data_IF_029635027375
#
_entry.id   IF_029635027375
#
_cell.length_a   1.000
_cell.length_b   1.000
_cell.length_c   1.000
_cell.angle_alpha   90.00
_cell.angle_beta   90.00
_cell.angle_gamma   90.00
#
_symmetry.space_group_name_H-M   'P 1'
#
loop_
_entity.id
_entity.type
_entity.pdbx_description
1 polymer ?
#
# COMPACT_ATOMS: atom_id res chain seq x y z
N UNK A 1 3.30 -10.39 -29.25
CA UNK A 1 1.34 -9.93 -30.02
C UNK A 1 1.01 -9.91 -28.57
N UNK A 2 0.73 -8.34 -27.81
CA UNK A 2 0.41 -7.94 -26.84
C UNK A 2 -1.48 -8.35 -27.28
N UNK A 3 -2.28 -9.09 -25.80
CA UNK A 3 -3.26 -9.29 -25.82
C UNK A 3 -4.21 -8.29 -25.26
N UNK A 4 -5.29 -7.88 -26.04
CA UNK A 4 -6.14 -6.98 -25.14
C UNK A 4 -6.06 -7.17 -23.24
N UNK A 5 -6.40 -7.97 -23.06
CA UNK A 5 -5.97 -8.27 -21.74
C UNK A 5 -4.60 -7.39 -20.60
N UNK A 6 -3.38 -7.83 -21.29
CA UNK A 6 -2.08 -7.25 -21.17
C UNK A 6 -2.66 -5.45 -21.30
N UNK A 7 -3.24 -4.92 -22.09
CA UNK A 7 -3.39 -3.19 -22.34
C UNK A 7 -3.98 -3.10 -21.35
N UNK A 8 -5.18 -4.10 -20.98
CA UNK A 8 -6.38 -3.02 -20.09
C UNK A 8 -6.01 -3.61 -18.59
N UNK A 9 -4.96 -4.60 -18.52
CA UNK A 9 -4.05 -4.72 -17.06
C UNK A 9 -3.32 -3.25 -16.89
N UNK A 10 -2.68 -2.91 -18.21
CA UNK A 10 -1.36 -2.26 -17.48
C UNK A 10 -1.96 -0.83 -17.52
N UNK A 11 -3.08 -0.54 -18.18
CA UNK A 11 -3.61 0.80 -17.92
C UNK A 11 -4.47 1.30 -16.74
N UNK A 12 -4.89 0.31 -16.07
CA UNK A 12 -5.49 -0.13 -14.58
C UNK A 12 -4.14 0.44 -13.98
N UNK A 13 -2.88 -0.50 -14.27
CA UNK A 13 -1.59 -0.25 -12.94
C UNK A 13 -1.49 1.24 -13.04
N UNK A 14 -1.72 1.94 -13.97
CA UNK A 14 -1.35 3.10 -14.13
C UNK A 14 -2.41 4.31 -13.89
N UNK A 15 -3.42 4.05 -13.78
CA UNK A 15 -4.67 4.41 -12.56
C UNK A 15 -4.55 4.39 -11.49
N UNK A 16 -3.76 3.42 -11.17
CA UNK A 16 -3.61 2.91 -9.58
C UNK A 16 -2.35 3.70 -8.88
N UNK A 17 -1.45 3.87 -10.20
CA UNK A 17 -0.34 4.23 -9.45
C UNK A 17 -0.39 5.63 -9.48
N UNK A 18 -0.98 6.39 -10.37
CA UNK A 18 -1.47 7.72 -10.01
C UNK A 18 -2.12 8.23 -8.83
N UNK A 19 -3.42 7.15 -8.44
CA UNK A 19 -3.71 7.35 -6.92
C UNK A 19 -2.79 7.20 -5.96
N UNK A 20 -2.08 6.44 -6.12
CA UNK A 20 -0.72 6.07 -5.14
C UNK A 20 0.01 6.96 -5.18
N UNK A 21 0.55 7.42 -5.56
CA UNK A 21 1.57 8.42 -5.65
C UNK A 21 1.27 10.31 -5.25
N UNK A 22 -0.27 10.65 -5.77
CA UNK A 22 -1.11 11.33 -4.85
C UNK A 22 -1.12 11.30 -3.75
N UNK A 23 -1.98 10.07 -3.13
CA UNK A 23 -2.99 10.19 -2.33
C UNK A 23 -2.50 10.36 -0.98
N UNK A 24 -1.22 8.42 -1.31
CA UNK A 24 -0.36 8.05 -0.16
C UNK A 24 0.71 9.15 0.61
N UNK A 25 1.47 9.70 -0.39
CA UNK A 25 2.34 10.47 0.32
C UNK A 25 1.47 11.68 1.33
N UNK A 26 0.02 11.98 0.56
CA UNK A 26 -0.27 13.29 1.38
C UNK A 26 -0.97 12.43 2.46
N UNK A 27 -1.55 11.11 2.52
CA UNK A 27 -1.90 10.65 3.59
C UNK A 27 -0.89 10.43 5.16
N UNK A 28 0.29 9.83 4.24
CA UNK A 28 1.40 9.29 5.22
C UNK A 28 1.84 11.04 6.01
N UNK A 29 1.98 12.36 5.04
CA UNK A 29 1.87 13.01 5.61
C UNK A 29 0.99 13.36 6.60
N UNK A 30 0.00 13.60 6.37
CA UNK A 30 -1.27 13.85 7.44
C UNK A 30 -0.82 13.25 8.51
N UNK A 31 -0.39 11.91 8.42
CA UNK A 31 -0.29 11.04 9.87
C UNK A 31 1.15 11.01 10.26
N UNK A 32 1.92 11.28 9.98
CA UNK A 32 3.28 12.11 10.35
C UNK A 32 2.75 13.05 11.36
N UNK A 33 2.59 14.17 10.76
CA UNK A 33 2.32 15.28 11.34
C UNK A 33 1.11 16.17 12.15
N UNK A 34 0.07 15.43 11.81
CA UNK A 34 -1.07 15.35 12.46
C UNK A 34 -1.93 14.59 13.51
N UNK A 35 -0.94 13.53 13.21
CA UNK A 35 -1.14 12.79 14.32
C UNK A 35 -1.15 13.50 16.06
N UNK A 36 -2.59 13.47 16.63
CA UNK A 36 -2.25 13.79 18.35
C UNK A 36 -1.54 12.90 18.88
N UNK A 37 -1.06 13.06 20.16
CA UNK A 37 -0.29 12.54 21.28
C UNK A 37 -0.86 10.95 21.57
N UNK A 38 -2.00 10.90 21.97
CA UNK A 38 -3.06 9.99 22.42
C UNK A 38 -3.13 8.99 21.06
N UNK A 39 -2.95 9.21 20.04
CA UNK A 39 -3.00 8.28 19.12
C UNK A 39 -1.37 8.11 18.24
N UNK A 40 -0.34 8.53 18.94
CA UNK A 40 0.47 8.18 18.46
C UNK A 40 1.66 7.03 18.34
N UNK A 41 1.43 6.28 19.14
CA UNK A 41 1.84 4.83 19.37
C UNK A 41 1.16 4.00 17.80
N UNK A 42 -0.10 4.00 18.05
CA UNK A 42 -0.64 3.21 16.91
C UNK A 42 -0.56 4.20 15.59
N UNK A 43 0.10 5.73 15.30
CA UNK A 43 0.12 5.57 14.05
C UNK A 43 1.41 5.60 13.38
N UNK A 44 2.39 4.95 14.65
CA UNK A 44 4.00 4.53 13.77
C UNK A 44 3.89 3.07 13.30
N UNK A 45 2.80 2.24 13.67
CA UNK A 45 2.21 0.76 13.37
C UNK A 45 1.35 1.12 11.91
N UNK A 46 0.78 1.94 11.61
CA UNK A 46 -0.45 2.88 10.48
C UNK A 46 1.00 3.15 9.41
N UNK A 47 1.99 3.81 9.98
CA UNK A 47 2.72 4.64 9.09
C UNK A 47 3.59 3.25 8.68
N UNK A 48 4.35 2.44 9.26
CA UNK A 48 4.83 1.53 9.02
C UNK A 48 4.50 0.43 7.94
N UNK A 49 2.89 0.00 8.02
CA UNK A 49 2.52 -0.65 6.75
C UNK A 49 2.45 0.74 5.60
N UNK A 50 1.92 1.62 6.23
CA UNK A 50 1.38 2.32 4.81
C UNK A 50 2.75 2.05 3.99
N UNK A 51 3.87 2.90 4.74
CA UNK A 51 4.94 2.50 4.35
C UNK A 51 5.79 0.98 3.23
N UNK A 52 5.28 0.19 3.62
CA UNK A 52 5.72 -1.20 3.06
C UNK A 52 4.11 -1.05 1.82
N UNK A 53 2.94 -0.68 2.14
CA UNK A 53 2.43 -0.55 0.78
C UNK A 53 2.85 0.21 -0.08
N UNK A 54 3.14 1.57 0.25
CA UNK A 54 3.91 2.71 -0.97
C UNK A 54 5.02 2.04 -1.58
N UNK A 55 5.63 1.36 -1.06
CA UNK A 55 6.78 0.72 -1.63
C UNK A 55 6.42 -0.85 -2.64
N UNK A 56 5.63 -1.03 -1.96
CA UNK A 56 4.78 -2.74 -2.90
C UNK A 56 4.42 -2.16 -4.19
N UNK A 57 3.49 -0.54 -4.12
CA UNK A 57 2.70 0.16 -5.35
C UNK A 57 3.72 0.40 -6.14
N UNK A 58 5.02 0.82 -5.77
CA UNK A 58 5.86 1.82 -6.81
C UNK A 58 6.66 1.01 -7.20
N UNK A 59 6.85 -0.99 -6.51
CA UNK A 59 7.00 -1.63 -7.26
C UNK A 59 6.79 -2.23 -8.50
N UNK A 60 5.00 -2.63 -7.98
CA UNK A 60 4.35 -3.09 -8.95
C UNK A 60 4.01 -2.09 -10.11
N UNK A 61 4.07 -0.68 -9.94
CA UNK A 61 3.98 -0.10 -11.14
C UNK A 61 5.20 0.43 -11.88
N UNK A 62 6.34 0.21 -11.38
CA UNK A 62 7.84 0.12 -12.27
C UNK A 62 7.66 -0.79 -12.89
N UNK A 63 7.70 -1.87 -12.33
CA UNK A 63 7.53 -3.73 -13.02
C UNK A 63 6.80 -4.25 -13.94
N UNK A 64 5.51 -3.42 -13.39
CA UNK A 64 4.03 -4.38 -13.67
C UNK A 64 3.85 -6.04 -14.17
N UNK A 65 3.93 -6.39 -13.23
CA UNK A 65 4.22 -7.74 -13.58
C UNK A 65 2.92 -8.66 -13.98
N UNK A 66 3.08 -9.02 -15.07
CA UNK A 66 2.06 -9.74 -16.00
C UNK A 66 2.40 -11.10 -15.77
N UNK A 67 1.31 -12.12 -14.97
CA UNK A 67 1.20 -13.68 -15.24
C UNK A 67 1.04 -14.15 -16.60
N UNK A 68 2.12 -15.04 -16.88
CA UNK A 68 2.21 -15.71 -18.21
C UNK A 68 1.81 -17.13 -17.47
N UNK A 69 0.13 -17.52 -17.63
CA UNK A 69 -0.51 -18.78 -17.10
C UNK A 69 -0.82 -19.41 -18.86
N UNK A 70 -0.29 -20.57 -18.60
CA UNK A 70 0.46 -21.36 -18.15
C UNK A 70 1.55 -21.79 -17.78
N UNK A 71 2.45 -21.06 -18.58
CA UNK A 71 3.58 -21.20 -18.14
C UNK A 71 4.76 -20.97 -16.83
N UNK A 72 3.85 -20.33 -15.81
CA UNK A 72 4.31 -20.02 -14.70
C UNK A 72 5.65 -18.93 -14.34
N UNK A 73 5.30 -18.26 -15.66
CA UNK A 73 6.14 -16.63 -15.92
C UNK A 73 5.63 -15.96 -15.87
N UNK A 74 6.73 -14.75 -15.45
CA UNK A 74 5.71 -13.68 -15.32
C UNK A 74 6.65 -12.71 -15.96
N UNK A 75 5.90 -11.62 -17.20
CA UNK A 75 6.40 -10.69 -17.65
C UNK A 75 6.41 -9.52 -16.95
N UNK A 76 7.48 -8.19 -17.20
CA UNK A 76 7.97 -7.09 -16.42
C UNK A 76 7.67 -6.30 -17.66
N UNK A 77 6.62 -5.68 -18.06
CA UNK A 77 6.35 -4.70 -19.22
C UNK A 77 6.15 -3.72 -18.72
N UNK A 78 6.57 -3.35 -17.26
CA UNK A 78 6.63 -1.56 -16.56
C UNK A 78 8.07 -1.02 -17.19
N UNK A 79 8.40 0.57 -16.69
CA UNK A 79 9.33 1.38 -16.98
C UNK A 79 10.70 0.67 -16.60
N UNK A 80 10.99 -0.48 -15.46
CA UNK A 80 12.31 -1.12 -15.13
C UNK A 80 12.54 -2.56 -16.37
N UNK A 81 11.38 -2.89 -16.97
CA UNK A 81 11.66 -4.11 -17.66
C UNK A 81 12.88 -4.03 -18.59
N UNK A 82 13.09 -3.37 -19.84
CA UNK A 82 13.89 -3.23 -20.45
C UNK A 82 15.52 -3.19 -19.93
N UNK A 83 15.59 -2.56 -18.79
CA UNK A 83 16.70 -2.49 -17.84
C UNK A 83 17.10 -3.53 -16.76
N UNK A 84 16.29 -4.70 -17.13
CA UNK A 84 16.65 -5.83 -16.19
C UNK A 84 17.11 -6.72 -16.90
N UNK A 85 18.25 -6.96 -17.82
CA UNK A 85 18.51 -7.65 -18.73
C UNK A 85 18.82 -9.20 -18.26
N UNK A 86 18.91 -9.30 -16.76
CA UNK A 86 19.64 -10.22 -16.24
C UNK A 86 18.35 -10.70 -15.31
N UNK A 87 17.87 -12.20 -15.76
CA UNK A 87 17.08 -13.19 -15.38
C UNK A 87 16.84 -13.02 -13.44
N UNK A 88 17.82 -13.20 -12.76
CA UNK A 88 17.84 -13.20 -11.27
C UNK A 88 17.46 -11.66 -10.81
N UNK A 89 17.81 -10.83 -12.32
CA UNK A 89 17.36 -9.19 -11.69
C UNK A 89 15.88 -9.34 -11.50
N UNK A 90 15.13 -9.98 -12.36
CA UNK A 90 14.03 -10.09 -12.29
C UNK A 90 12.85 -10.76 -11.14
N UNK A 91 13.82 -12.02 -11.33
CA UNK A 91 13.22 -12.79 -9.71
C UNK A 91 13.22 -11.77 -8.61
N UNK A 92 14.39 -11.31 -8.46
CA UNK A 92 14.88 -9.96 -6.89
C UNK A 92 14.27 -9.08 -6.96
N UNK A 93 13.90 -8.47 -8.25
CA UNK A 93 12.79 -7.44 -8.13
C UNK A 93 11.17 -7.98 -7.92
N UNK A 94 10.71 -8.83 -8.13
CA UNK A 94 9.69 -9.67 -8.08
C UNK A 94 9.12 -10.13 -6.60
N UNK A 95 10.37 -10.69 -6.27
CA UNK A 95 10.97 -11.03 -4.60
C UNK A 95 10.98 -9.61 -3.62
N UNK A 96 11.56 -8.58 -4.30
CA UNK A 96 10.67 -7.23 -3.82
C UNK A 96 9.67 -6.49 -3.36
N UNK A 97 8.63 -7.05 -4.44
CA UNK A 97 7.22 -7.08 -4.33
C UNK A 97 6.09 -8.09 -3.19
N UNK A 98 7.05 -9.66 -3.68
CA UNK A 98 6.14 -10.26 -2.41
C UNK A 98 6.78 -10.04 -1.01
N UNK A 99 8.05 -9.43 -0.84
CA UNK A 99 8.33 -9.06 0.50
C UNK A 99 8.02 -7.99 0.63
N UNK A 100 7.45 -6.59 -0.08
CA UNK A 100 6.47 -5.69 0.51
C UNK A 100 5.11 -5.82 0.68
N UNK A 101 4.91 -7.41 0.05
CA UNK A 101 3.36 -7.79 0.43
C UNK A 101 3.07 -8.07 1.77
N UNK A 102 4.33 -9.18 2.09
CA UNK A 102 4.17 -10.04 3.53
C UNK A 102 4.60 -8.81 4.54
N UNK A 103 5.79 -7.71 4.68
CA UNK A 103 5.87 -7.55 5.30
C UNK A 103 4.92 -6.00 5.69
N UNK A 104 4.22 -5.82 4.33
CA UNK A 104 2.82 -5.26 4.86
C UNK A 104 1.46 -5.81 5.48
N UNK A 105 1.59 -7.37 5.52
CA UNK A 105 0.47 -8.27 6.33
C UNK A 105 1.10 -7.99 7.93
N UNK A 106 2.57 -8.41 8.16
CA UNK A 106 3.46 -8.65 9.60
C UNK A 106 3.20 -6.88 10.06
N UNK A 107 3.14 -5.60 9.89
CA UNK A 107 2.80 -4.10 9.91
C UNK A 107 1.50 -4.43 10.85
N UNK A 108 0.47 -4.49 9.76
CA UNK A 108 -0.88 -5.16 9.82
C UNK A 108 -1.40 -5.82 11.56
N UNK A 109 -0.31 -6.97 11.39
CA UNK A 109 -0.76 -8.02 12.53
C UNK A 109 0.18 -7.51 13.79
N UNK A 110 1.05 -6.72 13.60
CA UNK A 110 2.23 -6.37 14.96
C UNK A 110 1.30 -5.26 15.15
N UNK A 111 0.26 -3.81 14.37
CA UNK A 111 -0.36 -3.24 14.69
C UNK A 111 -1.79 -3.91 15.87
N UNK A 112 -2.12 -4.87 15.84
CA UNK A 112 -3.59 -5.56 16.59
C UNK A 112 -2.98 -6.13 17.81
N UNK A 113 -1.45 -6.67 17.43
CA UNK A 113 -0.46 -7.45 18.70
C UNK A 113 0.07 -6.35 20.14
N UNK A 114 0.10 -5.47 19.41
CA UNK A 114 0.80 -4.16 20.21
C UNK A 114 -0.50 -3.17 20.86
N UNK A 115 -1.70 -3.00 20.04
CA UNK A 115 -2.95 -2.81 20.52
C UNK A 115 -3.51 -4.06 21.43
N UNK A 116 -3.29 -5.33 21.68
CA UNK A 116 -3.86 -5.97 22.69
C UNK A 116 -3.19 -5.84 23.70
N UNK A 117 -1.93 -5.66 23.58
CA UNK A 117 -0.57 -5.65 25.10
C UNK A 117 -0.84 -4.07 25.70
N UNK A 118 -1.03 -2.88 25.03
CA UNK A 118 -1.41 -1.82 25.29
C UNK A 118 -2.94 -2.16 26.86
N UNK A 119 -4.06 -2.77 25.68
CA UNK A 119 -5.38 -2.66 26.28
C UNK A 119 -5.16 -3.67 27.63
N UNK A 120 -4.34 -5.17 27.36
CA UNK A 120 -4.68 -6.26 28.17
C UNK A 120 -3.62 -5.60 29.31
N UNK A 121 -1.88 -5.41 29.21
CA UNK A 121 -0.83 -5.34 30.05
C UNK A 121 -0.50 -3.54 29.89
N UNK A 122 -1.38 -3.03 30.56
CA UNK A 122 -0.56 -1.53 31.09
C UNK A 122 0.71 -1.37 31.56
N UNK A 123 0.64 -2.47 33.17
CA UNK A 123 1.77 -2.08 33.71
C UNK A 123 2.79 -2.73 32.62
N UNK A 124 2.85 -3.72 32.38
CA UNK A 124 4.14 -4.34 31.69
C UNK A 124 4.76 -3.41 30.42
N UNK A 125 3.36 -2.51 30.11
CA UNK A 125 4.20 -1.78 28.66
C UNK A 125 4.50 -0.55 29.09
N UNK A 126 4.15 0.26 30.50
CA UNK A 126 5.18 1.20 31.41
C UNK A 126 5.99 1.20 31.82
N UNK A 127 6.40 -0.07 31.85
CA UNK A 127 7.71 -0.61 32.46
C UNK A 127 9.04 -0.80 31.35
N UNK A 128 7.88 -1.33 30.13
CA UNK A 128 8.92 -1.39 28.17
C UNK A 128 9.56 -0.53 27.88
N UNK A 129 10.65 -0.43 27.69
CA UNK A 129 10.92 0.33 26.42
C UNK A 129 10.81 0.47 25.56
N UNK A 130 9.93 1.67 24.89
CA UNK A 130 9.04 1.45 23.45
C UNK A 130 10.24 1.07 22.08
N UNK A 131 11.91 1.05 22.34
CA UNK A 131 12.49 0.52 21.38
C UNK A 131 12.54 -1.34 21.50
N UNK A 132 12.19 -2.04 22.13
CA UNK A 132 11.78 -3.79 22.30
C UNK A 132 10.57 -3.66 21.22
N UNK A 133 9.65 -2.95 21.28
CA UNK A 133 8.52 -3.15 20.61
C UNK A 133 8.92 -3.48 18.89
N UNK A 134 9.60 -1.80 18.86
CA UNK A 134 10.24 -1.65 17.17
C UNK A 134 11.62 -2.77 17.04
N UNK A 135 12.25 -3.12 17.88
CA UNK A 135 13.26 -4.23 17.35
C UNK A 135 12.55 -5.44 17.52
N UNK A 136 11.14 -5.85 17.76
CA UNK A 136 10.51 -7.35 17.11
C UNK A 136 10.06 -6.77 15.97
N UNK A 137 9.41 -5.85 16.14
CA UNK A 137 8.44 -6.17 14.92
C UNK A 137 9.75 -5.87 13.50
N UNK A 138 10.94 -5.04 13.85
CA UNK A 138 12.23 -5.37 12.58
C UNK A 138 12.28 -6.77 12.39
N UNK A 139 12.86 -7.32 13.90
CA UNK A 139 13.16 -8.75 13.59
C UNK A 139 12.15 -10.10 12.90
N UNK A 140 11.05 -9.07 13.10
CA UNK A 140 9.66 -10.12 12.25
C UNK A 140 9.98 -9.66 10.47
N UNK A 141 9.84 -8.49 10.33
CA UNK A 141 10.04 -8.15 9.19
C UNK A 141 11.23 -8.77 8.19
N UNK A 142 12.50 -8.92 8.61
CA UNK A 142 13.89 -9.72 8.42
C UNK A 142 13.14 -11.35 8.16
N UNK A 143 12.62 -11.69 9.69
CA UNK A 143 12.68 -13.05 9.22
C UNK A 143 11.43 -13.62 8.24
N UNK A 144 10.19 -12.84 8.46
CA UNK A 144 9.26 -13.29 7.10
C UNK A 144 10.05 -13.14 5.86
N UNK A 145 11.20 -11.93 5.67
CA UNK A 145 11.57 -11.54 3.94
C UNK A 145 12.42 -13.08 3.91
N UNK A 146 13.54 -13.12 4.98
CA UNK A 146 14.67 -13.80 4.87
C UNK A 146 13.87 -15.34 4.15
N UNK A 147 12.64 -16.03 5.18
CA UNK A 147 11.66 -17.17 4.47
C UNK A 147 11.64 -17.24 3.26
N UNK A 148 10.90 -15.82 2.92
CA UNK A 148 10.30 -15.88 1.20
C UNK A 148 12.03 -15.83 0.44
N UNK A 149 12.51 -15.22 0.63
CA UNK A 149 13.83 -15.06 -0.14
C UNK A 149 14.24 -16.47 -0.48
N UNK A 150 14.37 -17.36 0.49
CA UNK A 150 14.62 -18.70 0.69
C UNK A 150 14.14 -19.37 -0.39
N UNK A 151 12.63 -19.32 0.01
CA UNK A 151 11.79 -19.72 -1.06
C UNK A 151 12.01 -20.26 -2.45
N UNK A 152 11.65 -18.60 -2.74
CA UNK A 152 11.63 -17.95 -4.15
C UNK A 152 12.79 -18.76 -5.08
N UNK A 153 14.19 -18.34 -4.01
CA UNK A 153 15.15 -18.98 -4.42
C UNK A 153 15.63 -20.10 -4.92
N UNK A 154 14.97 -20.87 -4.15
CA UNK A 154 14.40 -22.59 -4.72
C UNK A 154 13.35 -22.96 -5.47
N UNK A 155 12.52 -21.93 -5.90
CA UNK A 155 11.88 -22.53 -6.80
C UNK A 155 11.98 -21.45 -7.99
N UNK A 156 12.93 -20.34 -8.68
CA UNK A 156 13.12 -19.78 -9.45
C UNK A 156 14.06 -20.93 -10.32
N UNK A 157 13.43 -20.77 -11.67
CA UNK A 157 14.17 -21.38 -12.80
C UNK A 157 14.57 -20.92 -14.03
N UNK A 158 15.59 -21.13 -14.81
CA UNK A 158 15.20 -20.13 -16.15
C UNK A 158 14.95 -20.53 -16.88
N UNK A 159 14.29 -19.69 -18.38
CA UNK A 159 13.89 -19.82 -19.43
C UNK A 159 14.22 -20.70 -20.47
N UNK A 160 15.66 -21.14 -20.23
CA UNK A 160 16.22 -22.04 -20.94
C UNK A 160 15.92 -23.58 -21.05
N UNK A 161 15.41 -23.72 -19.25
CA UNK A 161 14.93 -25.28 -18.92
C UNK A 161 13.30 -25.07 -19.94
N UNK A 162 12.52 -23.83 -19.85
CA UNK A 162 11.11 -23.93 -20.34
C UNK A 162 11.30 -24.17 -22.30
N UNK A 163 12.13 -23.07 -22.48
CA UNK A 163 12.57 -23.03 -24.23
C UNK A 163 12.32 -24.56 -24.67
N UNK A 164 13.07 -26.03 -23.92
CA UNK A 164 13.20 -26.93 -24.33
C UNK A 164 12.02 -28.15 -24.56
N UNK A 165 10.66 -27.46 -24.39
CA UNK A 165 9.71 -28.09 -24.24
C UNK A 165 8.75 -27.35 -24.71
N UNK A 166 8.23 -25.53 -24.58
CA UNK A 166 7.50 -25.05 -25.18
C UNK A 166 8.25 -23.65 -25.85
N UNK A 167 7.28 -23.44 -26.91
CA UNK A 167 7.37 -22.44 -27.85
C UNK A 167 7.24 -21.14 -27.15
N UNK A 168 7.96 -20.15 -26.66
CA UNK A 168 7.54 -19.23 -26.05
C UNK A 168 7.69 -17.95 -26.64
N UNK A 169 6.90 -17.44 -27.11
CA UNK A 169 6.74 -15.89 -28.71
C UNK A 169 7.58 -14.84 -28.40
N UNK A 170 7.91 -14.82 -27.19
CA UNK A 170 9.22 -13.83 -26.59
C UNK A 170 9.46 -14.14 -25.16
N UNK A 171 11.29 -14.33 -25.34
CA UNK A 171 11.77 -14.42 -23.65
C UNK A 171 11.75 -13.22 -23.45
N UNK A 172 11.49 -11.96 -24.06
CA UNK A 172 12.12 -11.01 -23.40
C UNK A 172 11.57 -10.69 -22.04
N UNK A 173 11.79 -9.92 -20.87
CA UNK A 173 11.25 -9.45 -19.82
C UNK A 173 10.61 -10.54 -19.12
N UNK A 174 11.21 -11.49 -19.29
CA UNK A 174 10.16 -12.78 -18.65
C UNK A 174 11.53 -13.50 -18.13
N UNK A 175 10.90 -14.05 -16.48
CA UNK A 175 11.30 -14.90 -15.86
C UNK A 175 10.21 -16.13 -15.34
N UNK A 176 10.87 -17.10 -15.00
CA UNK A 176 10.09 -18.18 -14.56
C UNK A 176 10.35 -18.97 -13.49
N UNK A 177 9.33 -19.69 -12.95
CA UNK A 177 9.18 -20.60 -11.48
C UNK A 177 9.25 -22.05 -11.92
N UNK A 178 9.66 -22.99 -11.20
CA UNK A 178 9.33 -24.49 -11.61
C UNK A 178 8.33 -25.06 -11.73
N UNK A 179 7.97 -25.35 -13.08
CA UNK A 179 6.22 -25.94 -13.18
C UNK A 179 5.46 -26.88 -12.53
N UNK A 180 6.45 -27.73 -11.64
CA UNK A 180 6.23 -28.78 -10.77
C UNK A 180 6.92 -29.14 -10.37
N UNK A 181 6.74 -30.24 -8.88
CA UNK A 181 7.62 -30.50 -8.04
C UNK A 181 7.65 -29.88 -6.88
N UNK A 182 8.16 -30.02 -5.46
CA UNK A 182 7.87 -30.16 -4.26
C UNK A 182 8.63 -28.05 -3.83
N UNK A 183 9.44 -27.79 -4.64
CA UNK A 183 10.21 -26.39 -4.44
C UNK A 183 8.70 -25.17 -4.81
N UNK A 184 7.85 -25.86 -5.92
CA UNK A 184 6.78 -25.15 -6.33
C UNK A 184 5.59 -24.99 -4.96
N UNK A 185 5.26 -26.24 -5.13
CA UNK A 185 4.32 -26.68 -3.78
C UNK A 185 4.78 -25.98 -2.67
N UNK A 186 6.05 -25.70 -1.97
CA UNK A 186 6.64 -25.63 -0.88
C UNK A 186 6.11 -23.91 -0.69
N UNK A 187 6.55 -22.68 -2.15
CA UNK A 187 6.39 -21.61 -2.18
C UNK A 187 5.27 -21.16 -2.11
N UNK A 188 4.53 -22.15 -2.73
CA UNK A 188 2.70 -21.73 -3.09
C UNK A 188 2.01 -21.94 -1.63
N UNK A 189 2.21 -23.40 -1.34
CA UNK A 189 1.05 -23.41 0.13
C UNK A 189 2.01 -22.66 1.22
N UNK A 190 3.12 -22.29 1.11
CA UNK A 190 3.93 -21.50 2.08
C UNK A 190 3.11 -20.02 2.23
N UNK A 191 2.97 -19.55 1.05
CA UNK A 191 2.20 -18.03 1.29
C UNK A 191 0.22 -18.57 1.23
N UNK A 192 0.16 -19.29 1.34
CA UNK A 192 -1.33 -19.86 1.57
C UNK A 192 -1.42 -19.74 2.81
N UNK A 193 -0.63 -20.60 3.40
CA UNK A 193 -0.74 -20.79 4.99
C UNK A 193 -0.25 -19.45 5.60
N UNK A 194 0.82 -18.85 5.03
CA UNK A 194 1.20 -17.73 5.92
C UNK A 194 0.14 -16.61 5.54
N UNK A 195 -0.83 -16.73 4.44
CA UNK A 195 -2.24 -15.60 4.36
C UNK A 195 -3.52 -16.12 5.04
N UNK A 196 -3.38 -17.61 5.42
CA UNK A 196 -4.61 -17.45 6.64
C UNK A 196 -3.90 -17.32 7.84
N UNK A 197 -2.44 -18.02 8.42
CA UNK A 197 -2.22 -17.75 9.44
C UNK A 197 -2.60 -16.24 9.96
N UNK A 198 -2.19 -14.90 9.09
CA UNK A 198 -2.42 -14.14 9.38
C UNK A 198 -3.58 -13.61 9.42
N UNK A 199 -4.89 -13.98 8.58
CA UNK A 199 -5.66 -13.60 9.20
C UNK A 199 -6.20 -14.14 10.54
N UNK A 200 -6.10 -15.57 10.46
CA UNK A 200 -6.55 -16.68 11.70
C UNK A 200 -5.86 -15.15 13.05
N UNK A 201 -4.72 -14.91 12.85
CA UNK A 201 -4.32 -14.00 14.07
C UNK A 201 -4.82 -12.94 14.38
N UNK A 202 -5.49 -11.90 13.36
CA UNK A 202 -5.63 -10.85 12.98
C UNK A 202 -6.64 -10.90 14.09
N UNK A 203 -7.54 -11.99 13.64
CA UNK A 203 -9.07 -11.58 13.82
C UNK A 203 -9.09 -12.43 15.49
N UNK A 204 -7.93 -13.03 15.72
CA UNK A 204 -7.97 -13.96 17.42
C UNK A 204 -7.57 -12.10 18.09
N UNK A 205 -6.25 -11.43 17.92
CA UNK A 205 -5.95 -10.68 18.49
C UNK A 205 -7.21 -9.24 18.41
N UNK A 206 -8.32 -9.00 16.92
CA UNK A 206 -8.78 -7.96 17.17
C UNK A 206 -10.17 -8.47 18.78
N UNK A 207 -10.75 -10.14 18.39
CA UNK A 207 -11.35 -10.48 19.43
C UNK A 207 -11.20 -10.59 20.51
N UNK A 208 -9.48 -10.79 21.14
CA UNK A 208 -8.69 -10.49 22.06
C UNK A 208 -8.76 -8.87 23.12
N UNK A 209 -8.52 -7.81 21.65
CA UNK A 209 -8.86 -6.56 22.21
C UNK A 209 -10.26 -6.04 22.79
N UNK A 210 -11.11 -6.37 21.91
CA UNK A 210 -12.21 -6.21 22.77
C UNK A 210 -12.71 -6.69 23.54
N UNK A 211 -12.62 -8.33 23.99
CA UNK A 211 -12.42 -8.86 25.42
C UNK A 211 -11.90 -8.25 26.38
N UNK A 212 -10.42 -7.78 26.13
CA UNK A 212 -10.18 -6.76 27.37
C UNK A 212 -10.35 -5.59 27.57
N UNK A 213 -10.77 -5.05 26.54
CA UNK A 213 -11.88 -3.83 27.03
C UNK A 213 -13.34 -4.08 27.24
N UNK A 214 -13.80 -4.90 27.19
CA UNK A 214 -14.84 -4.93 27.81
C UNK A 214 -14.71 -5.69 29.28
N UNK A 215 -13.90 -5.92 29.45
CA UNK A 215 -12.88 -6.91 31.06
C UNK A 215 -12.27 -5.49 31.74
N UNK A 216 -11.99 -4.28 31.51
CA UNK A 216 -11.50 -3.56 31.89
C UNK A 216 -12.72 -2.26 31.69
N UNK A 217 -13.74 -2.46 31.71
CA UNK A 217 -14.89 -1.11 31.62
C UNK A 217 -15.40 -0.31 33.04
N UNK A 218 -14.98 -1.50 33.80
CA UNK A 218 -15.14 -1.00 35.28
C UNK A 218 -13.84 -0.20 35.93
N UNK A 219 -12.62 -0.59 35.39
CA UNK A 219 -11.33 0.07 35.72
C UNK A 219 -10.92 1.43 35.37
N UNK A 220 -11.23 1.40 34.00
CA UNK A 220 -11.01 2.74 33.13
C UNK A 220 -12.35 4.04 33.23
N UNK A 221 -11.51 4.92 33.25
CA UNK A 221 -12.27 6.14 32.97
C UNK A 221 -12.82 6.18 31.59
N UNK A 222 -14.00 6.33 32.33
CA UNK A 222 -15.52 6.65 31.13
C UNK A 222 -14.70 7.31 29.87
N UNK A 223 -13.81 8.12 30.02
CA UNK A 223 -13.32 9.14 28.88
C UNK A 223 -12.10 8.13 27.93
N UNK A 224 -11.35 7.25 28.47
CA UNK A 224 -10.09 6.59 28.00
C UNK A 224 -10.67 5.46 27.34
N UNK A 225 -11.95 4.79 27.91
CA UNK A 225 -12.63 3.95 27.15
C UNK A 225 -13.44 4.09 25.77
N UNK A 226 -14.12 5.23 25.97
CA UNK A 226 -14.45 5.77 24.04
C UNK A 226 -13.35 6.05 23.55
N UNK A 227 -12.34 6.21 23.65
CA UNK A 227 -11.03 6.46 22.97
C UNK A 227 -10.72 5.48 21.98
N UNK A 228 -10.70 4.31 23.19
CA UNK A 228 -9.86 3.07 23.17
C UNK A 228 -10.71 2.01 22.09
N UNK A 229 -11.82 2.16 22.14
CA UNK A 229 -13.39 1.74 21.36
C UNK A 229 -13.32 2.20 20.52
N UNK A 230 -13.12 3.47 20.01
CA UNK A 230 -12.91 4.21 19.08
C UNK A 230 -12.13 4.04 18.10
N UNK A 231 -11.16 4.36 18.71
CA UNK A 231 -9.33 3.76 17.71
C UNK A 231 -9.82 1.98 17.55
N UNK A 232 -9.99 1.39 18.27
CA UNK A 232 -9.99 0.14 18.16
C UNK A 232 -10.97 0.04 16.90
N UNK A 233 -12.11 0.59 16.47
CA UNK A 233 -13.35 0.24 15.62
C UNK A 233 -13.04 0.78 14.27
N UNK A 234 -12.09 2.12 14.53
CA UNK A 234 -11.27 2.31 12.96
C UNK A 234 -10.34 1.65 12.43
N UNK A 235 -9.45 1.09 13.53
CA UNK A 235 -8.68 0.13 13.08
C UNK A 235 -9.33 -0.97 12.51
N UNK A 236 -10.24 -1.96 13.21
CA UNK A 236 -10.94 -2.86 12.64
C UNK A 236 -11.61 -2.46 11.17
N UNK A 237 -12.15 -1.24 10.96
CA UNK A 237 -12.71 -0.86 9.41
C UNK A 237 -11.90 -0.41 8.44
N UNK A 238 -10.83 -0.27 8.82
CA UNK A 238 -9.56 0.11 7.62
C UNK A 238 -9.06 -1.11 7.55
N UNK A 239 -8.85 -2.23 8.11
CA UNK A 239 -8.07 -3.11 7.87
C UNK A 239 -8.51 -4.31 7.09
N UNK A 240 -10.22 -4.14 7.16
CA UNK A 240 -10.99 -5.01 6.03
C UNK A 240 -10.55 -4.31 4.48
N UNK A 241 -10.03 -3.46 4.66
CA UNK A 241 -10.00 -3.31 2.91
C UNK A 241 -8.61 -4.03 2.60
N UNK A 242 -7.46 -4.47 3.34
CA UNK A 242 -6.52 -5.08 2.89
C UNK A 242 -6.90 -6.32 2.97
N UNK A 243 -7.82 -6.43 3.35
CA UNK A 243 -7.92 -7.96 4.22
C UNK A 243 -8.91 -8.57 2.40
N UNK A 244 -10.33 -7.80 2.10
CA UNK A 244 -10.57 -8.04 1.10
C UNK A 244 -10.31 -7.75 -0.15
N UNK A 245 -9.09 -6.55 -0.26
CA UNK A 245 -8.82 -5.81 -1.78
C UNK A 245 -7.54 -6.16 -1.85
N UNK A 246 -6.77 -7.42 -1.00
CA UNK A 246 -5.50 -7.50 -1.25
C UNK A 246 -5.24 -9.09 -0.93
N UNK A 247 -5.53 -9.25 0.65
CA UNK A 247 -5.36 -10.62 1.09
C UNK A 247 -6.32 -11.83 0.47
N UNK A 248 -7.63 -11.59 -0.10
CA UNK A 248 -8.30 -12.22 -0.54
C UNK A 248 -8.29 -12.35 -2.13
N UNK A 249 -8.13 -11.29 -2.89
CA UNK A 249 -7.37 -11.89 -4.05
C UNK A 249 -5.93 -12.44 -4.11
N UNK A 250 -5.01 -12.38 -3.52
CA UNK A 250 -3.34 -12.49 -3.76
C UNK A 250 -3.74 -14.40 -3.33
N UNK A 251 -4.76 -14.92 -2.45
CA UNK A 251 -5.02 -16.10 -2.22
C UNK A 251 -5.99 -16.46 -3.54
N UNK A 252 -6.59 -16.34 -4.25
CA UNK A 252 -7.21 -16.59 -5.13
C UNK A 252 -6.06 -16.57 -6.52
N UNK A 253 -5.42 -15.50 -6.76
CA UNK A 253 -4.32 -15.34 -7.50
C UNK A 253 -3.18 -16.67 -7.18
N UNK A 254 -3.03 -17.08 -6.27
CA UNK A 254 -1.94 -18.02 -5.80
C UNK A 254 -2.53 -19.11 -6.37
N UNK A 255 -3.53 -19.21 -6.00
CA UNK A 255 -5.00 -21.02 -6.13
C UNK A 255 -4.65 -21.08 -7.43
N UNK A 256 -5.05 -20.40 -8.36
CA UNK A 256 -4.94 -20.17 -9.94
C UNK A 256 -3.26 -20.57 -10.58
N UNK A 257 -2.51 -20.19 -9.62
CA UNK A 257 -0.89 -20.19 -10.09
C UNK A 257 -0.89 -21.76 -9.62
N UNK A 258 -1.52 -22.05 -8.50
CA UNK A 258 -0.89 -23.56 -8.15
C UNK A 258 -1.81 -24.21 -9.26
N UNK A 259 -3.04 -24.01 -9.60
CA UNK A 259 -3.72 -24.99 -10.70
C UNK A 259 -3.65 -24.30 -12.20
N UNK A 260 -2.42 -23.95 -12.25
CA UNK A 260 -2.44 -23.25 -13.64
C UNK A 260 -3.33 -23.30 -15.05
N UNK A 261 -2.78 -24.68 -14.93
CA UNK A 261 -3.87 -25.16 -16.45
C UNK A 261 -5.31 -24.83 -16.26
N UNK A 262 -5.61 -24.51 -15.17
CA UNK A 262 -7.72 -24.51 -15.29
C UNK A 262 -8.02 -22.68 -16.15
N UNK A 263 -8.91 -23.02 -16.56
CA UNK A 263 -9.83 -21.73 -17.82
C UNK A 263 -9.56 -21.06 -16.97
N UNK A 264 -9.33 -19.91 -17.86
CA UNK A 264 -8.91 -18.28 -17.34
C UNK A 264 -7.88 -18.07 -16.15
N UNK A 265 -7.29 -19.05 -16.23
CA UNK A 265 -6.00 -18.72 -14.72
C UNK A 265 -5.55 -17.34 -14.90
N UNK A 266 -5.18 -17.31 -16.05
CA UNK A 266 -4.59 -16.15 -16.63
C UNK A 266 -4.99 -14.52 -16.11
N UNK A 267 -6.62 -14.66 -16.69
CA UNK A 267 -7.51 -13.69 -16.46
C UNK A 267 -7.38 -13.26 -15.20
N UNK A 268 -8.06 -13.97 -14.20
CA UNK A 268 -7.83 -14.35 -12.65
C UNK A 268 -6.91 -13.95 -12.03
N UNK A 269 -5.96 -14.64 -12.21
CA UNK A 269 -4.37 -14.06 -11.78
C UNK A 269 -4.42 -12.14 -11.89
N UNK A 270 -4.66 -11.74 -13.29
CA UNK A 270 -4.20 -11.13 -13.11
C UNK A 270 -5.10 -9.91 -12.74
N UNK A 271 -6.76 -9.96 -12.73
CA UNK A 271 -7.68 -9.52 -12.11
C UNK A 271 -7.43 -9.36 -10.70
N UNK A 272 -6.86 -10.27 -9.91
CA UNK A 272 -6.53 -10.42 -8.73
C UNK A 272 -5.63 -9.52 -8.39
N UNK A 273 -4.39 -9.73 -8.85
CA UNK A 273 -3.09 -8.38 -8.78
C UNK A 273 -3.60 -7.02 -8.96
N UNK A 274 -4.33 -6.44 -10.00
CA UNK A 274 -5.25 -5.56 -10.16
C UNK A 274 -5.91 -4.65 -8.96
N UNK A 275 -6.55 -5.75 -8.47
CA UNK A 275 -7.46 -5.16 -6.65
C UNK A 275 -6.04 -5.56 -6.35
N UNK A 276 -5.54 -6.27 -5.73
CA UNK A 276 -3.87 -5.78 -5.09
C UNK A 276 -3.22 -4.42 -4.91
N UNK A 277 -3.37 -4.22 -5.92
CA UNK A 277 -2.60 -3.20 -6.43
C UNK A 277 -3.21 -1.78 -6.00
N UNK A 278 -4.64 -1.33 -6.29
CA UNK A 278 -5.40 -0.46 -5.96
C UNK A 278 -6.01 -0.92 -4.03
N UNK A 279 -5.56 -1.83 -3.35
CA UNK A 279 -6.52 -1.76 -1.87
C UNK A 279 -5.54 -0.34 -0.86
N UNK A 280 -4.38 -0.27 -1.81
CA UNK A 280 -3.47 0.44 -1.09
C UNK A 280 -4.09 2.21 -0.73
N UNK A 281 -4.27 2.75 -2.43
CA UNK A 281 -5.02 3.79 -2.59
C UNK A 281 -6.42 3.98 -1.86
N UNK A 282 -7.42 2.96 -1.61
CA UNK A 282 -8.36 2.94 -0.79
C UNK A 282 -8.67 3.17 0.74
N UNK A 283 -7.30 1.96 0.71
CA UNK A 283 -6.70 1.97 2.43
C UNK A 283 -6.44 3.67 3.21
N UNK A 284 -5.37 4.39 2.06
CA UNK A 284 -5.23 5.69 2.04
C UNK A 284 -6.06 6.47 2.55
N UNK A 285 -7.02 6.57 1.63
CA UNK A 285 -8.29 7.57 1.73
C UNK A 285 -9.37 7.16 2.86
N UNK A 286 -9.55 6.03 3.41
CA UNK A 286 -10.29 5.12 4.39
C UNK A 286 -9.66 5.49 5.54
N UNK A 287 -8.24 5.83 5.57
CA UNK A 287 -7.19 6.22 7.04
C UNK A 287 -7.72 7.83 7.19
N UNK A 288 -7.41 8.58 6.14
CA UNK A 288 -7.79 10.45 6.23
C UNK A 288 -9.42 10.18 6.26
N UNK A 289 -10.24 9.47 6.32
CA UNK A 289 -11.82 9.49 6.03
C UNK A 289 -12.37 9.32 7.55
N UNK A 290 -11.45 8.17 8.40
CA UNK A 290 -11.82 7.53 9.49
C UNK A 290 -11.79 8.22 10.93
N UNK A 291 -10.56 8.99 10.62
CA UNK A 291 -9.82 9.66 12.16
C UNK A 291 -10.31 11.28 12.07
N UNK A 292 -10.67 11.49 12.55
CA UNK A 292 -11.29 12.80 13.52
C UNK A 292 -10.07 13.98 12.76
N UNK A 293 -9.51 13.53 13.89
CA UNK A 293 -8.19 14.40 13.37
C UNK A 293 -7.84 14.63 12.29
N UNK A 294 -7.43 13.20 11.14
CA UNK A 294 -6.69 13.77 10.09
C UNK A 294 -7.80 13.87 8.91
N UNK A 295 -9.08 14.18 9.28
CA UNK A 295 -10.10 14.62 8.64
C UNK A 295 -10.59 16.44 8.58
N UNK A 296 -9.87 16.91 9.81
CA UNK A 296 -9.99 18.18 10.47
C UNK A 296 -8.34 18.70 9.99
N UNK A 297 -7.57 18.00 10.28
CA UNK A 297 -6.13 18.46 9.09
C UNK A 297 -6.67 18.51 7.76
N UNK A 298 -7.25 17.69 7.23
CA UNK A 298 -7.43 17.92 5.69
C UNK A 298 -8.26 19.06 5.15
N UNK A 299 -9.13 19.01 5.98
CA UNK A 299 -10.10 20.15 6.04
C UNK A 299 -9.77 21.56 5.91
N UNK A 300 -8.66 22.03 6.81
CA UNK A 300 -8.18 22.87 6.98
C UNK A 300 -7.17 23.19 5.70
N UNK A 301 -6.36 22.31 5.69
CA UNK A 301 -5.82 22.36 4.55
C UNK A 301 -6.27 22.84 2.80
N UNK A 302 -7.15 21.91 2.57
CA UNK A 302 -8.30 22.37 1.69
C UNK A 302 -8.64 23.52 1.88
N UNK A 303 -9.52 24.05 2.90
CA UNK A 303 -10.22 25.71 2.92
C UNK A 303 -9.04 26.85 2.72
N UNK A 304 -7.19 26.28 3.30
CA UNK A 304 -6.59 27.52 3.38
C UNK A 304 -6.12 27.76 1.76
N UNK A 305 -5.67 26.33 1.07
CA UNK A 305 -5.20 26.32 -0.48
C UNK A 305 -6.05 27.24 -1.29
N UNK A 306 -7.66 27.05 -1.36
CA UNK A 306 -8.88 27.73 -2.11
C UNK A 306 -8.50 29.15 -1.97
N UNK A 307 -8.22 29.53 0.04
CA UNK A 307 -8.28 30.88 -0.04
C UNK A 307 -7.11 31.53 -0.69
N UNK A 308 -5.99 30.63 -0.48
CA UNK A 308 -5.02 31.53 -0.89
C UNK A 308 -4.78 31.41 -2.82
N UNK A 309 -5.52 30.59 -3.53
CA UNK A 309 -6.10 30.65 -4.86
C UNK A 309 -7.15 31.88 -5.15
N UNK A 310 -8.34 32.72 -4.36
CA UNK A 310 -8.70 33.37 -4.47
C UNK A 310 -8.21 34.82 -4.20
N UNK A 311 -7.61 34.77 -3.09
CA UNK A 311 -6.60 35.89 -2.69
C UNK A 311 -5.62 36.16 -3.45
N UNK A 312 -4.80 35.43 -4.71
CA UNK A 312 -3.89 35.17 -5.65
C UNK A 312 -4.73 35.97 -7.33
N UNK A 313 -5.91 35.85 -7.13
CA UNK A 313 -6.96 35.77 -8.19
C UNK A 313 -7.38 37.42 -8.29
N UNK A 314 -7.66 37.93 -6.68
CA UNK A 314 -8.04 39.33 -6.07
C UNK A 314 -7.00 40.45 -6.72
N UNK A 315 -5.53 39.96 -6.37
CA UNK A 315 -4.52 41.38 -6.20
C UNK A 315 -4.18 41.25 -8.22
N UNK A 316 -4.65 40.03 -8.89
CA UNK A 316 -4.26 40.39 -10.34
C UNK A 316 -5.10 41.10 -10.86
N UNK A 317 -6.69 40.63 -10.32
CA UNK A 317 -7.20 41.89 -10.82
C UNK A 317 -7.11 43.55 -10.43
N UNK A 318 -6.39 43.46 -9.23
CA UNK A 318 -6.56 45.19 -9.16
C UNK A 318 -5.25 45.62 -9.30
N UNK A 319 -4.66 44.94 -9.72
CA UNK A 319 -3.26 45.14 -10.81
C UNK A 319 -3.67 45.54 -12.25
N UNK A 320 -4.33 44.84 -13.04
CA UNK A 320 -4.91 45.49 -14.41
C UNK A 320 -6.13 46.33 -14.19
N UNK A 321 -6.40 46.81 -13.00
CA UNK A 321 -7.23 48.03 -13.27
C UNK A 321 -6.41 49.18 -13.32
N UNK A 322 -5.41 48.90 -12.49
CA UNK A 322 -4.41 50.05 -12.47
C UNK A 322 -3.37 50.32 -13.74
N UNK A 323 -3.55 49.60 -14.12
CA UNK A 323 -2.81 49.95 -15.61
C UNK A 323 -3.58 50.22 -16.98
N UNK A 324 -4.83 49.97 -16.60
CA UNK A 324 -5.96 51.02 -17.48
C UNK A 324 -6.20 52.19 -17.16
N UNK A 325 -5.82 53.25 -16.13
CA UNK A 325 -5.71 54.19 -15.84
C UNK A 325 -4.71 54.98 -16.21
N UNK A 326 -3.32 54.61 -15.89
CA UNK A 326 -2.44 55.22 -16.48
C UNK A 326 -2.47 55.54 -18.08
N UNK A 327 -3.30 54.82 -19.26
CA UNK A 327 -3.17 55.34 -20.24
C UNK A 327 -4.56 56.23 -20.50
N UNK A 328 -4.62 57.51 -19.83
CA UNK A 328 -5.36 58.40 -19.89
C UNK A 328 -4.09 59.75 -20.87
N UNK A 329 -4.62 60.15 -22.08
CA UNK A 329 -3.74 61.32 -22.43
C UNK A 329 -4.18 62.34 -22.16
N UNK A 330 -2.93 63.30 -21.33
CA UNK A 330 -3.64 64.74 -21.26
C UNK A 330 -3.41 65.41 -22.09
N UNK A 331 -4.52 65.64 -22.71
CA UNK A 331 -5.12 66.67 -23.31
C UNK A 331 -4.25 68.09 -22.56
N UNK A 332 -3.07 68.50 -23.53
CA UNK A 332 -2.80 70.00 -23.07
C UNK A 332 -3.54 70.79 -23.58
N UNK A 333 -3.88 72.03 -22.56
CA UNK A 333 -4.29 73.45 -22.40
C UNK A 333 -3.19 74.40 -22.13
N UNK A 334 -2.22 74.41 -23.29
CA UNK A 334 -1.38 75.77 -22.85
C UNK A 334 -2.44 76.97 -23.03
N UNK A 335 -1.57 78.21 -23.01
CA UNK A 335 -2.54 79.81 -23.24
C UNK A 335 -2.93 80.08 -22.16
N UNK A 336 -2.86 81.08 -21.25
CA UNK A 336 -1.93 82.33 -21.31
C UNK A 336 -1.70 82.97 -20.27
N UNK A 337 -0.58 83.83 -19.38
CA UNK A 337 0.35 84.61 -20.33
C UNK A 337 0.70 86.15 -19.04
N UNK A 338 1.57 86.20 -19.64
CA UNK A 338 2.24 87.96 -18.89
C UNK A 338 3.60 87.92 -18.77
#
# INVERSE_FOLDING_TARGET
METTLSVVYGRTLDIAALGSFTIKPFAIFIIAFYTPKYLRSTSYFILNEMLWNLAGNLLFVLGRPFPMLPTQCIRLDGLIGPYLENEWMRHAFFLLIVASSVNCNIGLLTMFRFRYMVIANKEFISRTRPLWGYAICIMLHIAGTAIFVALNVNAATTIEEYSNTESIPSAANLFCFKRSGWQKNLLLWSFFASMIGFKVLLVAYTLLCFYELRKQKSSLEKFTLVIQRTVLRNLVFMTAVPVFLACFPLLIAALFILFNEWPYAQLVAAISYMLAANHGTVYSVLTLAVFKSYRKAVKTMWINAIRGLFKKNSILCRRTKITKVASSPRVGSLWTGK
#
